data_IF_050873464336
#
_entry.id   IF_050873464336
#
_cell.length_a   1.000
_cell.length_b   1.000
_cell.length_c   1.000
_cell.angle_alpha   90.00
_cell.angle_beta   90.00
_cell.angle_gamma   90.00
#
_symmetry.space_group_name_H-M   'P 1'
#
loop_
_entity.id
_entity.type
_entity.pdbx_description
1 polymer ?
#
# COMPACT_ATOMS: atom_id res chain seq x y z
N UNK A 1 10.47 -13.08 19.69
CA UNK A 1 9.25 -11.83 19.61
C UNK A 1 8.47 -12.12 18.74
N UNK A 2 6.59 -12.65 19.10
CA UNK A 2 6.09 -12.68 18.07
C UNK A 2 5.81 -11.33 17.61
N UNK A 3 6.13 -11.53 16.49
CA UNK A 3 5.48 -9.72 15.52
C UNK A 3 4.12 -9.63 15.42
N UNK A 4 3.25 -9.18 15.65
CA UNK A 4 1.93 -8.83 15.22
C UNK A 4 1.66 -9.18 14.28
N UNK A 5 0.68 -10.02 14.11
CA UNK A 5 -0.17 -11.05 12.77
C UNK A 5 -0.36 -9.49 11.54
N UNK A 6 -0.04 -9.88 10.37
CA UNK A 6 -0.31 -9.12 9.50
C UNK A 6 -1.84 -9.08 8.87
N UNK A 7 -2.58 -8.27 9.01
CA UNK A 7 -3.68 -7.87 8.30
C UNK A 7 -4.06 -7.94 6.85
N UNK A 8 -4.99 -8.54 6.17
CA UNK A 8 -5.28 -9.01 4.87
C UNK A 8 -4.85 -7.24 4.05
N UNK A 9 -5.72 -6.59 4.97
CA UNK A 9 -5.31 -4.83 4.71
C UNK A 9 -4.34 -4.22 4.60
N UNK A 10 -3.07 -4.59 5.37
CA UNK A 10 -1.83 -4.18 5.54
C UNK A 10 -0.90 -4.44 4.25
N UNK A 11 -1.13 -5.81 3.80
CA UNK A 11 -0.49 -6.93 2.83
C UNK A 11 -0.58 -6.24 1.45
N UNK A 12 -1.79 -6.12 0.93
CA UNK A 12 -2.90 -5.35 0.38
C UNK A 12 -2.15 -3.78 0.06
N UNK A 13 -2.23 -2.90 1.27
CA UNK A 13 -1.47 -1.76 0.86
C UNK A 13 -0.23 -1.76 0.96
N UNK A 14 1.17 -2.70 1.23
CA UNK A 14 2.13 -2.81 1.46
C UNK A 14 2.54 -3.25 -0.33
N UNK A 15 2.13 -3.94 -0.77
CA UNK A 15 2.15 -4.58 -1.83
C UNK A 15 1.39 -3.50 -2.78
N UNK A 16 0.49 -3.05 -2.75
CA UNK A 16 0.38 -2.14 -3.69
C UNK A 16 1.24 -0.69 -3.98
N UNK A 17 1.68 0.06 -2.40
CA UNK A 17 2.83 0.66 -2.81
C UNK A 17 4.09 0.86 -3.18
N UNK A 18 4.01 -0.60 -2.91
CA UNK A 18 5.37 -0.80 -3.62
C UNK A 18 5.49 -1.24 -4.79
N UNK A 19 4.53 -1.68 -5.70
CA UNK A 19 4.33 -1.86 -7.09
C UNK A 19 4.03 -0.77 -7.81
N UNK A 20 4.11 0.64 -6.63
CA UNK A 20 4.32 1.80 -7.36
C UNK A 20 5.37 2.79 -7.50
N UNK A 21 6.76 1.97 -6.59
CA UNK A 21 8.09 2.31 -6.44
C UNK A 21 7.91 3.45 -5.04
N UNK A 22 7.53 3.30 -4.60
CA UNK A 22 6.94 3.81 -2.82
C UNK A 22 8.24 3.00 -2.19
N UNK A 23 9.27 3.41 -1.86
CA UNK A 23 9.90 3.40 -1.09
C UNK A 23 9.58 2.48 0.24
N UNK A 24 10.20 1.00 1.06
CA UNK A 24 9.80 0.39 2.12
C UNK A 24 9.81 1.58 3.47
N UNK A 25 10.54 2.04 3.65
CA UNK A 25 10.68 3.39 4.73
C UNK A 25 9.44 4.35 4.86
N UNK A 26 9.49 4.23 3.66
CA UNK A 26 7.94 5.37 3.08
C UNK A 26 6.81 4.74 3.49
N UNK A 27 6.53 3.63 3.43
CA UNK A 27 5.67 2.78 3.58
C UNK A 27 5.56 2.23 5.03
N UNK A 28 6.36 1.75 5.96
CA UNK A 28 6.21 2.10 6.92
C UNK A 28 5.70 3.49 7.61
N UNK A 29 6.21 4.67 7.33
CA UNK A 29 5.85 5.94 7.83
C UNK A 29 4.44 6.00 7.78
N UNK A 30 3.60 6.06 5.84
CA UNK A 30 2.52 5.69 6.08
C UNK A 30 1.58 5.08 6.97
N UNK A 31 2.16 3.76 7.16
CA UNK A 31 1.81 2.84 7.69
C UNK A 31 1.63 3.22 9.31
N UNK A 32 2.59 3.79 9.60
CA UNK A 32 2.67 4.40 11.22
C UNK A 32 1.25 5.89 11.25
N UNK A 33 1.46 6.58 10.74
CA UNK A 33 0.22 7.71 9.94
C UNK A 33 -1.14 6.97 9.90
N UNK A 34 -1.23 5.53 8.92
CA UNK A 34 -2.48 5.16 9.40
C UNK A 34 -2.95 4.13 11.03
N UNK A 35 -1.98 4.40 11.62
CA UNK A 35 -2.04 3.73 12.63
C UNK A 35 -1.67 1.83 12.92
N UNK A 36 -0.85 1.56 12.01
CA UNK A 36 -0.59 0.15 12.06
C UNK A 36 0.85 0.61 12.30
N UNK A 37 1.94 -0.36 13.47
CA UNK A 37 3.27 -0.10 13.94
C UNK A 37 4.09 -1.81 13.02
N UNK A 38 4.46 -0.70 11.54
CA UNK A 38 5.06 -1.88 10.95
C UNK A 38 6.65 -0.85 11.10
N UNK A 39 7.55 -1.24 11.30
CA UNK A 39 8.86 -1.15 10.73
C UNK A 39 9.31 -0.98 9.53
N UNK A 40 10.33 -0.49 8.97
CA UNK A 40 10.82 -0.62 7.54
C UNK A 40 11.18 -2.12 7.25
N UNK A 41 12.13 -2.66 8.58
CA UNK A 41 12.73 -4.28 8.41
C UNK A 41 11.31 -5.34 8.44
N UNK A 42 10.22 -4.98 9.18
CA UNK A 42 9.39 -5.59 8.80
C UNK A 42 8.34 -5.96 7.77
N UNK A 43 8.41 -4.72 6.71
CA UNK A 43 8.05 -4.47 5.57
C UNK A 43 9.00 -4.59 4.39
N UNK A 44 10.19 -4.78 4.86
CA UNK A 44 11.24 -5.83 3.80
C UNK A 44 11.54 -6.72 3.79
N UNK A 45 10.67 -7.83 4.98
CA UNK A 45 10.73 -8.57 4.92
C UNK A 45 9.47 -9.78 4.30
N UNK A 46 8.48 -8.88 5.04
CA UNK A 46 6.86 -9.47 4.29
C UNK A 46 6.98 -9.11 2.76
N UNK A 47 6.92 -8.30 2.29
CA UNK A 47 7.51 -7.81 1.11
C UNK A 47 8.44 -9.08 0.21
N UNK A 48 9.34 -9.02 0.33
CA UNK A 48 10.26 -10.58 0.10
C UNK A 48 9.53 -11.67 0.08
N UNK A 49 8.84 -11.72 1.67
CA UNK A 49 8.62 -13.29 1.56
C UNK A 49 6.92 -13.54 0.64
N UNK A 50 6.46 -12.29 0.19
CA UNK A 50 5.41 -12.58 -0.53
C UNK A 50 6.02 -12.77 -1.91
N UNK A 51 7.25 -11.62 -3.09
CA UNK A 51 7.72 -12.16 -3.83
C UNK A 51 8.26 -13.93 -4.17
N UNK A 52 8.26 -14.45 -3.09
CA UNK A 52 9.07 -15.46 -3.16
C UNK A 52 7.83 -16.71 -3.31
N UNK A 53 6.94 -16.56 -2.56
CA UNK A 53 5.56 -17.45 -2.92
C UNK A 53 4.99 -16.96 -3.97
N UNK A 54 5.31 -15.39 -4.67
CA UNK A 54 4.55 -15.14 -5.97
C UNK A 54 5.33 -14.23 -6.90
N UNK A 55 6.52 -15.63 -7.57
CA UNK A 55 7.21 -14.60 -8.50
C UNK A 55 7.06 -14.21 -9.65
N UNK A 56 5.75 -14.32 -10.04
CA UNK A 56 4.87 -13.75 -11.05
C UNK A 56 4.39 -12.39 -10.79
N UNK A 57 4.82 -11.75 -9.53
CA UNK A 57 4.78 -10.12 -8.76
C UNK A 57 5.28 -9.52 -9.01
N UNK A 58 7.33 -10.10 -9.28
CA UNK A 58 8.08 -9.55 -9.70
C UNK A 58 9.03 -10.06 -8.93
N UNK A 59 10.44 -9.27 -9.24
CA UNK A 59 11.87 -10.05 -8.54
C UNK A 59 12.24 -8.91 -7.31
N UNK A 60 13.08 -9.45 -7.14
CA UNK A 60 13.56 -8.11 -5.69
C UNK A 60 14.15 -7.41 -5.42
N UNK A 61 14.08 -6.77 -6.87
CA UNK A 61 14.32 -5.22 -6.72
C UNK A 61 12.96 -4.57 -7.66
N UNK A 62 12.50 -4.97 -8.55
CA UNK A 62 11.48 -4.23 -9.34
C UNK A 62 9.56 -5.74 -8.98
N UNK A 63 9.13 -4.92 -8.79
CA UNK A 63 7.36 -5.15 -8.87
C UNK A 63 6.78 -5.04 -10.54
N UNK A 64 6.18 -5.96 -10.65
CA UNK A 64 5.39 -5.71 -11.88
C UNK A 64 3.92 -5.65 -10.94
N UNK A 65 3.90 -4.00 -11.87
CA UNK A 65 2.47 -3.02 -11.55
C UNK A 65 1.69 -4.02 -11.86
N UNK A 66 1.15 -4.13 -13.22
CA UNK A 66 0.23 -5.38 -13.38
C UNK A 66 -0.35 -6.17 -12.74
N UNK A 67 0.74 -6.93 -13.06
CA UNK A 67 0.43 -8.60 -12.27
C UNK A 67 0.28 -7.84 -10.51
N UNK A 68 0.88 -7.13 -9.97
CA UNK A 68 0.62 -6.96 -8.45
C UNK A 68 -0.79 -6.12 -8.20
N UNK A 69 -1.14 -5.45 -9.36
CA UNK A 69 -2.45 -4.49 -9.04
C UNK A 69 -3.35 -5.46 -9.20
N UNK A 70 -3.66 -6.65 -10.14
CA UNK A 70 -3.99 -7.80 -10.25
C UNK A 70 -4.41 -8.88 -8.61
N UNK A 71 -3.46 -9.05 -8.75
CA UNK A 71 -3.45 -10.00 -7.28
C UNK A 71 -3.68 -9.10 -6.23
N UNK A 72 -3.38 -7.71 -5.74
CA UNK A 72 -4.52 -7.21 -4.68
C UNK A 72 -5.81 -7.18 -5.12
N UNK A 73 -6.22 -6.56 -6.01
CA UNK A 73 -7.68 -6.48 -6.27
C UNK A 73 -8.39 -8.09 -5.66
N UNK A 74 -7.59 -8.83 -6.74
CA UNK A 74 -8.27 -10.87 -6.02
C UNK A 74 -8.55 -10.62 -4.78
N UNK A 75 -6.93 -10.86 -3.90
CA UNK A 75 -6.99 -10.66 -2.63
C UNK A 75 -7.93 -9.83 -1.97
N UNK A 76 -8.14 -8.44 -1.92
CA UNK A 76 -9.26 -7.47 -1.75
C UNK A 76 -10.56 -8.72 -1.76
N UNK A 77 -11.21 -8.90 -3.00
CA UNK A 77 -12.51 -9.70 -3.23
C UNK A 77 -12.50 -10.68 -2.06
N UNK A 78 -11.59 -11.61 -2.87
CA UNK A 78 -11.47 -12.83 -1.79
C UNK A 78 -11.74 -12.83 0.02
N UNK A 79 -11.67 -11.20 0.28
CA UNK A 79 -11.41 -11.51 1.55
C UNK A 79 -12.74 -10.05 1.90
N UNK A 80 -13.60 -9.94 1.18
CA UNK A 80 -14.36 -8.61 1.18
C UNK A 80 -14.40 -7.65 1.92
N UNK A 81 -12.80 -7.00 1.38
CA UNK A 81 -12.45 -5.59 1.87
C UNK A 81 -13.04 -4.70 0.43
N UNK A 82 -13.13 -3.21 0.60
CA UNK A 82 -13.08 -2.88 -0.18
C UNK A 82 -12.04 -2.25 -0.70
N UNK A 83 -11.94 -1.70 -2.16
CA UNK A 83 -10.65 -1.03 -2.95
C UNK A 83 -10.30 0.26 -2.00
N UNK A 84 -11.41 1.18 -1.36
CA UNK A 84 -11.34 2.61 -0.94
C UNK A 84 -10.01 2.35 -0.24
N UNK A 85 -9.50 1.48 0.44
CA UNK A 85 -9.06 1.09 1.37
C UNK A 85 -6.96 1.39 0.78
N UNK A 86 -7.22 0.86 -0.37
CA UNK A 86 -5.74 1.44 -1.12
C UNK A 86 -5.64 2.92 -1.59
N UNK A 87 -6.66 4.11 -1.58
CA UNK A 87 -7.22 5.16 -1.70
C UNK A 87 -5.74 5.76 -0.69
N UNK A 88 -5.58 6.93 -1.16
CA UNK A 88 -4.00 7.74 -0.85
C UNK A 88 -4.95 9.04 0.20
N UNK A 89 -4.96 8.62 1.47
CA UNK A 89 -4.94 10.02 2.66
C UNK A 89 -4.25 11.33 2.32
N UNK A 90 -5.09 12.00 2.98
CA UNK A 90 -3.72 13.11 2.63
C UNK A 90 -2.92 13.21 3.48
N UNK A 91 -3.00 12.20 4.64
CA UNK A 91 -1.40 12.03 5.41
C UNK A 91 -0.47 11.18 4.25
N UNK A 92 -0.89 9.99 3.94
CA UNK A 92 0.03 9.98 2.96
C UNK A 92 0.63 10.97 1.95
N UNK A 93 -0.10 11.71 1.53
CA UNK A 93 0.36 12.15 0.55
C UNK A 93 1.23 13.13 0.78
N UNK A 94 1.25 13.76 2.23
CA UNK A 94 2.25 14.62 2.92
C UNK A 94 3.13 13.64 3.30
N UNK A 95 3.13 12.68 3.64
CA UNK A 95 4.10 11.65 3.95
C UNK A 95 5.51 11.34 2.26
N UNK A 96 4.45 10.99 1.14
CA UNK A 96 5.11 10.55 -0.05
C UNK A 96 5.88 12.17 -0.59
N UNK A 97 5.26 12.97 -0.80
CA UNK A 97 5.36 14.79 -1.07
C UNK A 97 6.94 15.15 -0.14
N UNK A 98 7.01 14.91 1.27
CA UNK A 98 8.10 14.89 1.65
C UNK A 98 9.11 14.10 1.68
N UNK A 99 9.13 12.45 2.17
CA UNK A 99 10.09 11.76 1.32
C UNK A 99 10.49 11.17 0.01
N UNK A 100 9.66 11.79 -0.98
CA UNK A 100 9.90 11.05 -2.75
C UNK A 100 8.83 11.85 -3.39
N UNK A 101 9.23 13.14 -3.41
CA UNK A 101 9.01 14.15 -4.20
C UNK A 101 8.60 13.36 -6.18
N UNK A 102 9.51 12.98 -6.50
CA UNK A 102 8.86 12.07 -7.70
C UNK A 102 7.71 11.37 -8.28
N UNK A 103 6.90 10.93 -6.55
CA UNK A 103 6.28 10.40 -6.89
C UNK A 103 4.71 11.15 -6.58
N UNK A 104 4.84 12.38 -6.67
CA UNK A 104 4.06 13.60 -6.70
C UNK A 104 2.84 12.86 -7.68
N UNK A 105 2.93 12.41 -8.44
CA UNK A 105 1.99 12.00 -9.61
C UNK A 105 1.16 10.66 -9.53
N UNK A 106 1.43 10.32 -8.24
CA UNK A 106 0.29 9.46 -7.63
C UNK A 106 -0.70 10.26 -6.92
N UNK A 107 -1.71 10.97 -7.73
CA UNK A 107 -2.80 11.78 -7.36
C UNK A 107 -3.66 11.53 -6.23
N UNK A 108 -3.76 12.09 -5.38
CA UNK A 108 -5.05 11.69 -4.40
C UNK A 108 -6.38 11.62 -5.29
N UNK A 109 -6.74 10.33 -5.10
CA UNK A 109 -8.35 10.27 -5.70
C UNK A 109 -8.68 10.88 -4.29
N UNK A 110 -9.00 12.11 -4.84
CA UNK A 110 -9.98 12.71 -4.08
C UNK A 110 -11.59 11.74 -3.45
N UNK A 111 -11.37 11.59 -2.57
CA UNK A 111 -13.07 11.03 -1.84
C UNK A 111 -13.97 11.65 -3.09
N UNK A 112 -14.89 11.13 -3.81
CA UNK A 112 -16.14 12.17 -4.26
C UNK A 112 -16.77 12.55 -3.45
N UNK A 113 -16.12 13.90 -3.80
CA UNK A 113 -17.32 15.01 -2.57
C UNK A 113 -18.73 14.37 -2.24
N UNK A 114 -19.13 14.29 -1.41
CA UNK A 114 -20.45 13.83 -1.37
C UNK A 114 -20.69 14.49 -1.43
N UNK A 115 -21.85 15.09 -2.10
CA UNK A 115 -22.43 16.33 -2.71
C UNK A 115 -23.32 16.23 -1.26
N UNK A 116 -23.08 17.35 -0.61
CA UNK A 116 -24.29 18.06 -0.02
C UNK A 116 -24.94 18.92 -0.50
N UNK A 117 -25.75 17.93 -1.62
CA UNK A 117 -27.49 18.37 -1.90
C UNK A 117 -28.01 18.33 -0.67
N UNK A 118 -28.60 18.65 0.34
CA UNK A 118 -29.31 20.24 0.42
C UNK A 118 -30.26 19.76 0.02
N UNK A 119 -31.41 20.18 1.36
CA UNK A 119 -32.83 20.42 1.12
C UNK A 119 -34.08 18.54 0.66
#
# INVERSE_FOLDING_TARGET
MAGEEWSEIEICLAVHFASQGVYHRVIAEMFAARGFNRTKVSVDGKLRAIQIKHPNLGSQRHWNSHASGQWVRTRLRENNISENVLLLTSEDWRTLSQSQPDLCHLQPLERPSTFCDEA
#
